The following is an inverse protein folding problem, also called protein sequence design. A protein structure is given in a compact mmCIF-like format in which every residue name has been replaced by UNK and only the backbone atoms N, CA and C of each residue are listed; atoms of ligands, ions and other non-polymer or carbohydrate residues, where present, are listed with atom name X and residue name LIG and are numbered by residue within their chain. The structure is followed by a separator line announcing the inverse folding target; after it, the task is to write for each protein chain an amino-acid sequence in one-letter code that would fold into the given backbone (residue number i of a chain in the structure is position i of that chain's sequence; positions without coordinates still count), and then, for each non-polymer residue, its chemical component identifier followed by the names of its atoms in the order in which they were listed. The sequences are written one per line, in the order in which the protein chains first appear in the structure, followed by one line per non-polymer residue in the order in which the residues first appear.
data_IF_996706310022
#
_entry.id   IF_996706310022
#
_cell.length_a   1.000
_cell.length_b   1.000
_cell.length_c   1.000
_cell.angle_alpha   90.00
_cell.angle_beta   90.00
_cell.angle_gamma   90.00
#
_symmetry.space_group_name_H-M   'P 1'
#
loop_
_entity.id
_entity.type
_entity.pdbx_description
1 polymer ?
#
# COMPACT_ATOMS: atom_id res chain seq x y z
N UNK A 1 -14.35 -13.08 9.45
CA UNK A 1 -15.14 -13.06 8.12
C UNK A 1 -15.24 -13.63 6.60
N UNK A 2 -14.26 -14.05 6.42
CA UNK A 2 -14.30 -14.81 5.06
C UNK A 2 -14.63 -16.41 5.19
N UNK A 3 -14.35 -17.05 6.55
CA UNK A 3 -15.01 -18.14 6.89
C UNK A 3 -16.32 -18.03 7.01
N UNK A 4 -16.61 -17.18 7.62
CA UNK A 4 -18.52 -16.78 7.87
C UNK A 4 -18.80 -16.91 6.56
N UNK A 5 -18.39 -15.79 5.56
CA UNK A 5 -19.40 -15.53 4.27
C UNK A 5 -18.91 -16.85 3.24
N UNK A 6 -18.15 -17.85 3.61
CA UNK A 6 -18.60 -19.13 2.53
C UNK A 6 -19.86 -19.73 2.85
N UNK A 7 -20.13 -19.84 4.36
CA UNK A 7 -21.99 -20.34 4.59
C UNK A 7 -22.66 -19.30 4.58
N UNK A 8 -22.72 -18.24 4.05
CA UNK A 8 -23.41 -16.99 4.10
C UNK A 8 -23.04 -16.02 3.27
N UNK A 9 -23.26 -16.55 1.59
CA UNK A 9 -22.86 -15.50 1.18
C UNK A 9 -23.23 -14.32 0.60
N UNK A 10 -24.42 -14.47 0.81
CA UNK A 10 -25.48 -13.43 0.59
C UNK A 10 -25.92 -12.80 2.02
N UNK A 11 -25.27 -12.60 2.97
CA UNK A 11 -25.59 -11.82 4.48
C UNK A 11 -24.95 -10.26 4.14
N UNK A 12 -25.61 -9.30 3.66
CA UNK A 12 -25.11 -7.84 3.09
C UNK A 12 -24.19 -7.31 4.53
N UNK A 13 -24.63 -7.78 6.00
CA UNK A 13 -23.65 -7.09 6.74
C UNK A 13 -22.11 -7.70 7.05
N UNK A 14 -22.37 -9.22 6.59
CA UNK A 14 -21.11 -9.92 6.62
C UNK A 14 -20.00 -9.43 5.83
N UNK A 15 -20.60 -9.15 4.07
CA UNK A 15 -19.91 -8.47 2.86
C UNK A 15 -19.77 -6.98 3.30
N UNK A 16 -20.40 -5.88 3.85
CA UNK A 16 -20.08 -5.26 4.25
C UNK A 16 -18.87 -5.14 5.69
N UNK A 17 -18.85 -5.84 6.39
CA UNK A 17 -17.22 -5.74 7.49
C UNK A 17 -16.21 -6.12 6.90
N UNK A 18 -16.51 -7.13 5.65
CA UNK A 18 -15.42 -7.66 5.42
C UNK A 18 -14.82 -6.48 4.26
N UNK A 19 -15.59 -5.59 3.19
CA UNK A 19 -15.27 -4.54 2.98
C UNK A 19 -14.44 -3.84 3.46
N UNK A 20 -15.02 -3.00 4.33
CA UNK A 20 -14.16 -2.36 5.60
C UNK A 20 -12.76 -2.46 5.95
N UNK A 21 -13.07 -4.03 6.49
CA UNK A 21 -11.62 -4.78 6.64
C UNK A 21 -10.17 -4.37 5.58
N UNK A 22 -11.00 -4.52 4.49
CA UNK A 22 -10.40 -4.34 3.41
C UNK A 22 -9.58 -3.11 3.14
N UNK A 23 -10.40 -2.33 3.03
CA UNK A 23 -10.02 -0.97 3.08
C UNK A 23 -8.82 -0.29 3.94
N UNK A 24 -8.66 -1.23 5.31
CA UNK A 24 -7.86 -1.13 6.00
C UNK A 24 -6.65 -1.84 6.50
N UNK A 25 -6.54 -2.82 5.34
CA UNK A 25 -5.52 -4.04 5.28
C UNK A 25 -4.58 -3.31 3.99
N UNK A 26 -3.61 -4.13 3.53
CA UNK A 26 -2.60 -4.02 2.32
C UNK A 26 -3.34 -4.75 0.89
N UNK A 27 -4.58 -4.88 1.04
CA UNK A 27 -5.22 -5.33 0.05
C UNK A 27 -6.25 -4.86 -0.01
N UNK A 28 -6.42 -3.12 -0.20
CA UNK A 28 -7.56 -2.21 0.14
C UNK A 28 -8.30 -2.43 -1.70
N UNK A 29 -7.79 -3.10 -2.40
CA UNK A 29 -8.80 -2.89 -3.95
C UNK A 29 -9.96 -3.71 -4.17
N UNK A 30 -9.06 -5.26 -3.10
CA UNK A 30 -10.45 -6.19 -2.86
C UNK A 30 -11.23 -5.62 -1.97
N UNK A 31 -11.85 -4.30 -1.69
CA UNK A 31 -12.81 -4.32 -0.61
C UNK A 31 -14.10 -3.90 -1.74
N UNK A 32 -13.60 -3.42 -2.60
CA UNK A 32 -14.73 -3.16 -4.10
C UNK A 32 -15.93 -4.24 -3.68
N UNK A 33 -15.82 -5.64 -4.58
CA UNK A 33 -16.51 -6.84 -4.98
C UNK A 33 -17.32 -6.75 -3.70
N UNK A 34 -16.88 -6.98 -2.18
CA UNK A 34 -17.62 -6.70 -0.83
C UNK A 34 -18.69 -5.59 -0.68
N UNK A 35 -18.05 -4.55 -1.15
CA UNK A 35 -18.84 -3.32 -0.74
C UNK A 35 -19.94 -3.49 -1.59
N UNK A 36 -19.62 -3.72 -3.25
CA UNK A 36 -20.87 -3.91 -4.08
C UNK A 36 -21.79 -4.50 -3.81
N UNK A 37 -21.29 -6.11 -3.45
CA UNK A 37 -21.99 -7.23 -2.91
C UNK A 37 -23.01 -6.57 -1.64
N UNK A 38 -22.67 -5.82 -0.56
CA UNK A 38 -23.29 -5.56 0.64
C UNK A 38 -24.47 -4.92 0.22
N UNK A 39 -24.46 -3.57 -0.77
CA UNK A 39 -24.83 -2.64 -1.57
C UNK A 39 -25.92 -3.20 -2.43
N UNK A 40 -25.75 -4.02 -3.11
CA UNK A 40 -26.88 -5.25 -4.17
C UNK A 40 -27.54 -5.88 -3.18
N UNK A 41 -27.47 -6.42 -2.15
CA UNK A 41 -28.15 -7.42 -0.99
C UNK A 41 -29.07 -6.35 -0.32
N UNK A 42 -28.42 -5.58 0.24
CA UNK A 42 -29.31 -4.07 1.11
C UNK A 42 -28.83 -2.80 0.82
N UNK A 43 -29.39 -1.74 -0.12
CA UNK A 43 -28.85 -0.50 -0.01
C UNK A 43 -28.86 0.12 1.23
N UNK A 44 -29.56 0.14 2.19
CA UNK A 44 -28.99 1.00 3.16
C UNK A 44 -29.10 0.07 4.97
N UNK A 45 -27.78 -1.29 4.64
CA UNK A 45 -26.86 -1.81 5.25
C UNK A 45 -26.05 -0.80 6.09
N UNK A 46 -25.52 0.36 5.44
CA UNK A 46 -24.77 1.44 6.74
C UNK A 46 -24.81 2.64 5.83
N UNK A 47 -24.95 3.68 6.88
CA UNK A 47 -25.37 5.12 6.60
C UNK A 47 -24.01 5.44 5.59
N UNK A 48 -22.65 4.77 6.01
CA UNK A 48 -21.24 5.04 4.96
C UNK A 48 -21.54 4.39 3.99
N UNK A 49 -22.25 4.16 3.83
CA UNK A 49 -22.18 2.75 2.28
C UNK A 49 -21.83 3.42 1.10
N UNK A 50 -22.12 5.13 0.63
CA UNK A 50 -21.55 5.90 -0.46
C UNK A 50 -20.40 5.66 -0.64
N UNK A 51 -19.97 6.12 0.62
CA UNK A 51 -19.12 6.70 1.89
C UNK A 51 -17.36 5.35 0.83
N UNK A 52 -18.29 4.43 1.68
CA UNK A 52 -17.29 2.92 1.57
C UNK A 52 -16.93 2.43 -0.04
N UNK A 53 -18.02 2.57 -0.92
CA UNK A 53 -18.35 2.09 -2.38
C UNK A 53 -17.27 3.46 -3.02
N UNK A 54 -17.31 4.67 -2.76
CA UNK A 54 -16.80 6.01 -3.31
C UNK A 54 -15.17 5.74 -2.91
N UNK A 55 -14.71 4.88 -1.65
CA UNK A 55 -13.31 5.03 -1.53
C UNK A 55 -12.78 3.07 -2.39
N UNK A 56 -13.71 2.04 -2.51
CA UNK A 56 -13.03 0.89 -3.35
C UNK A 56 -13.27 1.14 -4.40
N UNK A 57 -14.27 2.20 -5.21
CA UNK A 57 -13.86 2.74 -6.96
C UNK A 57 -12.79 3.29 -6.65
N UNK A 58 -12.48 4.17 -5.79
CA UNK A 58 -11.57 5.17 -6.11
C UNK A 58 -10.01 4.31 -5.92
N UNK A 59 -10.18 3.24 -5.62
CA UNK A 59 -8.62 2.21 -5.32
C UNK A 59 -8.73 1.14 -6.39
N UNK A 60 -9.86 1.41 -7.12
CA UNK A 60 -9.92 0.55 -8.53
C UNK A 60 -9.82 1.64 -10.00
N UNK A 61 -9.29 3.02 -9.41
CA UNK A 61 -9.17 3.63 -10.97
C UNK A 61 -10.67 4.14 -11.04
N UNK A 62 -11.66 3.58 -10.62
CA UNK A 62 -13.23 3.66 -11.03
C UNK A 62 -13.65 5.57 -10.99
N UNK A 63 -12.63 6.30 -11.50
CA UNK A 63 -13.10 7.59 -10.61
C UNK A 63 -14.37 8.06 -10.74
N UNK A 64 -15.33 8.16 -12.24
CA UNK A 64 -16.29 8.42 -12.64
C UNK A 64 -17.43 8.33 -11.51
N UNK A 65 -17.33 6.80 -11.49
CA UNK A 65 -18.33 5.93 -10.02
C UNK A 65 -17.99 6.26 -8.74
N UNK A 66 -16.78 6.66 -8.40
CA UNK A 66 -16.28 7.02 -6.88
C UNK A 66 -16.37 8.38 -6.72
N UNK A 67 -16.65 9.58 -7.71
CA UNK A 67 -17.08 10.62 -7.90
C UNK A 67 -18.42 10.59 -7.52
N UNK A 68 -19.39 9.96 -8.16
CA UNK A 68 -20.72 10.09 -7.97
C UNK A 68 -21.13 9.29 -7.11
N UNK A 69 -20.27 8.07 -6.17
CA UNK A 69 -20.86 7.72 -4.47
C UNK A 69 -20.65 8.59 -3.75
N UNK A 70 -19.37 9.24 -3.74
CA UNK A 70 -18.98 10.37 -3.17
C UNK A 70 -19.52 11.64 -3.08
N UNK A 71 -20.55 12.18 -3.96
CA UNK A 71 -21.95 12.65 -3.81
C UNK A 71 -22.96 12.55 -2.88
N UNK A 72 -23.27 11.01 -3.14
CA UNK A 72 -24.11 10.47 -2.40
C UNK A 72 -24.18 10.31 -1.09
N UNK A 73 -22.80 10.33 -0.72
CA UNK A 73 -22.50 9.64 0.76
C UNK A 73 -22.48 10.97 1.59
N UNK A 74 -23.33 11.12 2.69
CA UNK A 74 -23.70 11.69 3.62
C UNK A 74 -23.61 11.52 5.20
N UNK A 75 -23.13 12.44 5.90
CA UNK A 75 -22.39 12.01 7.38
C UNK A 75 -23.59 11.30 8.35
N UNK A 76 -22.58 10.07 8.50
CA UNK A 76 -23.44 9.27 9.63
C UNK A 76 -24.28 10.07 11.01
N UNK A 77 -25.36 9.30 11.22
CA UNK A 77 -26.40 10.28 12.10
C UNK A 77 -25.42 10.60 13.52
N UNK A 78 -25.83 11.30 13.91
CA UNK A 78 -24.63 11.84 15.22
C UNK A 78 -23.09 12.46 14.85
N UNK A 79 -23.06 12.57 13.85
CA UNK A 79 -21.46 13.09 13.31
C UNK A 79 -21.50 14.65 13.54
N UNK A 80 -20.49 14.91 14.34
CA UNK A 80 -20.11 16.21 15.41
C UNK A 80 -19.54 17.27 14.32
N UNK A 81 -18.52 15.81 13.40
CA UNK A 81 -18.27 16.98 12.39
C UNK A 81 -18.61 17.15 11.18
N UNK A 82 -19.51 17.29 10.70
CA UNK A 82 -20.29 17.48 9.42
C UNK A 82 -19.43 18.39 8.25
N UNK A 83 -19.04 19.76 8.84
CA UNK A 83 -17.47 20.27 8.12
C UNK A 83 -16.92 19.81 7.40
N UNK A 84 -16.01 18.88 8.50
CA UNK A 84 -14.86 17.99 8.31
C UNK A 84 -15.18 16.73 7.36
N UNK A 85 -16.39 16.28 7.34
CA UNK A 85 -16.75 15.21 6.65
C UNK A 85 -17.21 16.00 5.29
N UNK A 86 -17.58 16.92 5.09
CA UNK A 86 -17.70 17.95 3.46
C UNK A 86 -16.23 17.70 3.01
N UNK A 87 -15.32 18.65 3.77
CA UNK A 87 -13.99 18.81 3.18
C UNK A 87 -13.49 17.43 2.65
N UNK A 88 -13.44 16.60 3.88
CA UNK A 88 -12.91 15.09 3.35
C UNK A 88 -13.42 14.57 1.69
N UNK A 89 -14.54 14.77 1.62
CA UNK A 89 -15.35 14.43 0.25
C UNK A 89 -15.00 15.20 -0.96
N UNK A 90 -15.01 16.67 -0.28
CA UNK A 90 -14.93 17.67 -1.35
C UNK A 90 -12.95 17.09 -2.08
N UNK A 91 -12.16 16.79 -1.23
CA UNK A 91 -11.08 16.36 -1.35
C UNK A 91 -10.77 14.92 -2.19
N UNK A 92 -11.40 14.00 -1.62
CA UNK A 92 -11.82 12.59 -2.87
C UNK A 92 -12.41 13.08 -3.87
N UNK A 93 -13.01 13.45 -4.19
CA UNK A 93 -13.37 14.01 -5.52
C UNK A 93 -12.43 14.65 -6.45
N UNK A 94 -11.96 15.65 -5.77
CA UNK A 94 -10.46 16.33 -6.55
C UNK A 94 -9.24 15.34 -6.59
N UNK A 95 -9.34 14.14 -5.81
CA UNK A 95 -7.84 13.30 -5.71
C UNK A 95 -8.54 12.40 -7.12
N UNK A 96 -9.92 12.40 -7.34
CA UNK A 96 -10.09 11.22 -8.48
C UNK A 96 -10.38 12.26 -9.70
N UNK A 97 -10.25 13.34 -9.85
CA UNK A 97 -10.86 14.19 -10.76
C UNK A 97 -8.67 14.21 -11.59
N UNK A 98 -7.99 14.45 -10.22
CA UNK A 98 -6.24 14.64 -10.76
C UNK A 98 -6.01 12.98 -11.12
N UNK A 99 -7.05 12.10 -10.45
CA UNK A 99 -6.42 10.87 -11.04
C UNK A 99 -6.79 10.17 -12.24
N UNK A 100 -8.23 11.28 -12.60
CA UNK A 100 -8.29 10.79 -14.18
C UNK A 100 -7.29 11.80 -15.38
N UNK A 101 -7.34 12.81 -14.97
CA UNK A 101 -5.92 14.05 -15.82
C UNK A 101 -4.50 13.03 -15.63
N UNK A 102 -4.18 12.56 -14.75
CA UNK A 102 -3.00 11.93 -14.62
C UNK A 102 -2.77 10.77 -15.73
N UNK A 103 -4.01 9.71 -15.06
CA UNK A 103 -4.34 8.54 -15.97
C UNK A 103 -4.77 8.82 -17.38
N UNK A 104 -5.18 9.96 -18.28
CA UNK A 104 -5.17 10.42 -19.70
C UNK A 104 -3.90 10.66 -20.12
N UNK A 105 -2.80 10.96 -19.29
CA UNK A 105 -1.23 11.56 -19.80
C UNK A 105 -0.20 10.49 -18.95
N UNK A 106 -0.34 9.32 -19.47
CA UNK A 106 0.92 8.17 -18.98
C UNK A 106 2.25 8.89 -19.32
N UNK A 107 2.62 8.40 -18.42
CA UNK A 107 4.72 9.43 -18.30
C UNK A 107 4.65 7.35 -19.14
N UNK A 108 5.51 7.70 -19.89
CA UNK A 108 6.04 6.58 -20.90
C UNK A 108 7.50 6.25 -20.09
N UNK A 109 7.26 5.42 -19.05
CA UNK A 109 8.21 5.05 -18.10
C UNK A 109 8.00 3.06 -18.26
N UNK A 110 9.11 2.57 -18.60
CA UNK A 110 9.23 1.30 -18.41
C UNK A 110 9.77 1.14 -16.68
N UNK A 111 9.21 0.24 -16.38
CA UNK A 111 8.92 -0.17 -14.78
C UNK A 111 9.20 -1.66 -14.53
N UNK A 112 10.38 -2.55 -14.66
CA UNK A 112 11.11 -3.72 -14.21
C UNK A 112 10.95 -3.69 -13.26
N UNK A 113 11.11 -4.99 -12.96
CA UNK A 113 11.63 -5.35 -11.37
C UNK A 113 13.38 -5.67 -11.25
N UNK A 114 13.58 -5.51 -10.41
CA UNK A 114 15.00 -5.17 -9.82
C UNK A 114 16.04 -6.65 -10.60
N UNK A 115 14.85 -7.93 -10.15
CA UNK A 115 15.13 -9.22 -10.44
C UNK A 115 15.57 -9.54 -8.58
N UNK A 116 15.95 -11.06 -8.73
CA UNK A 116 15.90 -11.66 -7.46
C UNK A 116 17.33 -11.36 -6.58
N UNK A 117 18.27 -10.64 -7.15
CA UNK A 117 18.92 -10.43 -6.67
C UNK A 117 18.67 -9.39 -5.75
N UNK A 118 18.05 -8.26 -5.79
CA UNK A 118 17.19 -7.14 -4.70
C UNK A 118 16.10 -8.07 -4.39
N UNK A 119 15.12 -7.66 -5.11
CA UNK A 119 13.47 -8.23 -4.21
C UNK A 119 14.11 -9.78 -3.78
N UNK A 120 13.08 -9.83 -3.07
CA UNK A 120 13.17 -11.23 -1.65
C UNK A 120 11.10 -11.17 -1.62
N UNK A 121 10.76 -12.51 -0.78
CA UNK A 121 9.30 -12.36 -0.75
C UNK A 121 8.99 -11.35 0.57
N UNK A 122 9.91 -10.61 1.32
CA UNK A 122 9.41 -9.84 1.93
C UNK A 122 9.71 -8.41 1.42
N UNK A 123 8.88 -7.44 2.30
CA UNK A 123 9.16 -6.19 2.25
C UNK A 123 10.65 -5.71 1.65
N UNK A 124 10.88 -4.96 0.43
CA UNK A 124 12.01 -4.11 -0.35
C UNK A 124 11.65 -3.17 -0.48
N UNK A 125 12.48 -1.65 -0.13
CA UNK A 125 12.19 -0.39 -0.47
C UNK A 125 12.98 0.39 0.47
N UNK A 126 12.83 1.41 0.16
CA UNK A 126 13.73 2.63 0.31
C UNK A 126 15.18 3.14 -0.24
N UNK A 127 15.28 2.32 -1.78
CA UNK A 127 16.37 2.04 -2.44
C UNK A 127 17.20 3.31 -3.07
N UNK A 128 18.81 3.36 -2.49
CA UNK A 128 19.86 4.33 -3.05
C UNK A 128 20.90 3.89 -3.49
N UNK A 129 21.17 4.44 -4.44
CA UNK A 129 22.04 3.92 -5.53
C UNK A 129 22.96 4.53 -6.08
N UNK A 130 23.71 4.33 -5.66
CA UNK A 130 25.33 5.53 -6.13
C UNK A 130 25.42 6.03 -7.55
N UNK A 131 25.91 7.13 -7.85
CA UNK A 131 25.81 8.00 -8.90
C UNK A 131 26.29 7.27 -10.49
N UNK A 132 27.10 5.89 -10.29
CA UNK A 132 27.53 5.54 -11.23
C UNK A 132 26.78 4.24 -11.63
N UNK A 133 25.81 3.63 -10.64
CA UNK A 133 24.74 2.76 -10.96
C UNK A 133 25.53 1.21 -10.30
N UNK A 134 26.60 1.11 -9.71
CA UNK A 134 27.34 0.11 -9.63
C UNK A 134 26.83 -0.58 -7.91
N UNK A 135 26.41 0.20 -7.49
CA UNK A 135 25.63 -0.53 -5.78
C UNK A 135 24.54 0.35 -6.01
N UNK A 136 23.59 -0.88 -5.31
CA UNK A 136 22.34 -0.58 -4.18
C UNK A 136 22.34 -0.55 -3.09
N UNK A 137 21.96 0.09 -2.21
CA UNK A 137 21.26 0.36 -0.73
C UNK A 137 19.76 0.17 -0.63
N UNK A 138 19.07 -0.73 0.14
CA UNK A 138 17.83 -0.76 0.00
C UNK A 138 17.70 -1.45 1.31
N UNK A 139 16.72 -1.04 2.10
CA UNK A 139 15.76 -1.15 3.30
C UNK A 139 15.32 -2.85 3.18
N UNK A 140 15.31 -3.39 3.76
CA UNK A 140 14.32 -4.76 3.39
C UNK A 140 13.61 -5.42 5.28
N UNK A 141 12.89 -6.35 5.13
CA UNK A 141 12.73 -7.59 6.61
C UNK A 141 12.60 -8.78 6.22
N UNK A 142 13.97 -9.08 5.56
CA UNK A 142 13.78 -10.40 5.31
C UNK A 142 14.59 -10.89 6.50
N UNK A 143 14.32 -12.67 6.83
CA UNK A 143 14.63 -13.64 8.02
C UNK A 143 16.00 -13.69 7.97
N UNK A 144 16.97 -13.11 7.70
CA UNK A 144 18.37 -12.77 7.68
C UNK A 144 18.73 -11.62 8.47
N UNK A 145 17.48 -10.96 9.39
CA UNK A 145 17.86 -9.62 10.01
C UNK A 145 19.24 -9.87 11.11
N UNK A 146 19.80 -8.40 11.18
CA UNK A 146 20.57 -8.97 12.13
C UNK A 146 19.99 -8.87 13.52
N UNK A 147 20.36 -9.33 14.97
CA UNK A 147 19.63 -9.68 15.83
C UNK A 147 18.77 -11.53 15.64
N UNK A 148 18.09 -11.65 14.26
CA UNK A 148 17.19 -12.65 14.14
C UNK A 148 15.91 -12.55 14.66
N UNK A 149 15.26 -11.50 15.26
CA UNK A 149 14.66 -11.12 16.24
C UNK A 149 12.94 -10.39 15.34
N UNK A 150 11.95 -10.61 15.69
CA UNK A 150 10.48 -10.50 15.16
C UNK A 150 10.03 -9.24 16.06
N UNK A 151 9.92 -8.27 15.57
CA UNK A 151 9.31 -6.61 15.67
C UNK A 151 7.53 -7.37 16.32
N UNK A 152 7.54 -7.70 17.83
CA UNK A 152 6.43 -7.77 18.69
C UNK A 152 4.98 -6.72 18.01
N UNK A 153 5.04 -6.11 17.20
CA UNK A 153 4.42 -5.20 17.04
C UNK A 153 3.64 -5.65 15.32
N UNK A 154 4.55 -5.80 15.21
CA UNK A 154 4.41 -6.32 13.25
C UNK A 154 4.19 -7.85 13.28
N UNK A 155 4.72 -8.77 14.05
CA UNK A 155 5.59 -10.26 13.73
C UNK A 155 6.11 -9.93 12.87
N UNK A 156 6.40 -9.43 12.14
CA UNK A 156 7.54 -9.05 10.84
C UNK A 156 9.01 -9.49 11.28
N UNK A 157 10.49 -9.69 10.23
CA UNK A 157 11.64 -9.32 11.01
C UNK A 157 11.74 -7.82 11.34
N UNK A 158 12.70 -7.27 12.16
CA UNK A 158 13.46 -6.07 11.66
C UNK A 158 13.29 -5.83 10.70
N UNK A 159 13.28 -4.15 10.47
CA UNK A 159 13.93 -3.67 9.31
C UNK A 159 15.83 -3.52 9.16
N UNK A 160 16.49 -4.72 7.91
CA UNK A 160 17.86 -3.90 7.89
C UNK A 160 18.14 -3.25 6.51
N UNK A 161 19.30 -2.81 6.36
CA UNK A 161 20.42 -2.11 5.24
C UNK A 161 20.77 -3.53 4.64
N UNK A 162 20.71 -3.57 3.61
CA UNK A 162 21.21 -4.41 2.49
C UNK A 162 21.78 -3.95 1.27
N UNK A 163 22.74 -4.26 0.85
CA UNK A 163 23.51 -4.15 -0.39
C UNK A 163 23.72 -5.23 -1.40
N UNK A 164 23.06 -4.59 -2.86
CA UNK A 164 23.41 -5.53 -4.15
C UNK A 164 24.49 -4.68 -4.60
N UNK A 165 25.00 -5.67 -5.62
CA UNK A 165 26.45 -4.78 -6.73
C UNK A 165 25.85 -5.04 -8.17
N UNK A 166 26.02 -4.60 -9.26
CA UNK A 166 25.97 -4.52 -10.17
C UNK A 166 26.49 -5.23 -10.86
N UNK A 167 26.60 -6.32 -12.21
CA UNK A 167 27.36 -6.90 -12.36
C UNK A 167 27.47 -6.72 -13.88
N UNK A 168 29.17 -7.27 -14.36
CA UNK A 168 29.19 -6.56 -15.93
C UNK A 168 28.11 -6.85 -16.84
N UNK A 169 27.06 -7.83 -16.75
CA UNK A 169 26.41 -8.22 -17.76
C UNK A 169 24.66 -7.29 -16.90
N UNK A 170 24.95 -6.28 -16.63
CA UNK A 170 23.60 -5.30 -15.85
C UNK A 170 22.96 -5.87 -14.50
N UNK A 171 23.10 -7.31 -14.51
CA UNK A 171 22.14 -7.65 -13.27
C UNK A 171 22.69 -7.36 -11.74
N UNK A 172 21.89 -7.86 -10.99
CA UNK A 172 21.98 -7.23 -9.54
C UNK A 172 22.83 -8.68 -8.94
N UNK A 173 23.92 -8.79 -8.05
CA UNK A 173 24.19 -9.86 -7.23
C UNK A 173 23.15 -10.24 -6.16
N UNK A 174 23.23 -11.27 -5.35
CA UNK A 174 22.65 -11.28 -3.96
C UNK A 174 22.55 -10.33 -3.31
N UNK A 175 21.67 -9.92 -2.58
CA UNK A 175 22.07 -8.71 -1.72
C UNK A 175 22.32 -9.45 -0.62
N UNK A 176 23.15 -8.92 0.21
CA UNK A 176 24.00 -8.89 1.43
C UNK A 176 23.53 -8.26 2.45
N UNK A 177 23.15 -8.42 3.48
CA UNK A 177 23.14 -7.77 4.74
C UNK A 177 24.00 -6.92 5.17
N UNK A 178 24.25 -5.87 5.16
CA UNK A 178 25.53 -5.05 6.06
C UNK A 178 26.25 -5.10 7.11
N UNK A 179 25.17 -5.55 8.19
CA UNK A 179 25.64 -6.36 9.63
C UNK A 179 26.10 -5.41 10.44
N UNK A 180 26.70 -5.58 11.42
CA UNK A 180 27.05 -4.14 12.57
C UNK A 180 28.70 -3.88 11.71
N UNK A 181 28.56 -2.19 11.66
CA UNK A 181 28.33 -1.54 13.06
C UNK A 181 27.21 -0.82 12.22
N UNK A 182 26.81 -0.88 10.48
CA UNK A 182 25.52 -0.30 9.96
C UNK A 182 24.19 -1.10 10.72
N UNK A 183 24.00 -1.79 10.89
CA UNK A 183 22.67 -2.56 11.29
C UNK A 183 22.88 -3.13 12.67
N UNK A 184 21.58 -2.84 13.26
CA UNK A 184 21.22 -3.49 14.91
C UNK A 184 20.50 -3.96 15.16
N UNK A 185 20.34 -4.49 16.46
CA UNK A 185 19.18 -5.70 16.73
C UNK A 185 17.91 -4.82 16.56
N UNK A 186 17.62 -4.02 15.87
CA UNK A 186 16.45 -2.90 15.80
C UNK A 186 16.09 -2.38 14.37
N UNK A 187 15.16 -1.61 14.22
CA UNK A 187 14.86 -0.81 12.86
C UNK A 187 15.92 -0.33 12.34
N UNK A 188 16.90 -0.52 11.20
CA UNK A 188 17.79 0.22 10.27
C UNK A 188 17.09 0.63 8.75
N UNK A 189 17.28 1.72 8.25
CA UNK A 189 16.72 2.09 6.99
C UNK A 189 17.83 2.90 6.04
N UNK A 190 17.46 2.84 4.97
CA UNK A 190 18.28 3.62 4.11
C UNK A 190 17.48 5.02 4.17
N UNK A 191 18.12 6.34 3.96
CA UNK A 191 18.14 7.53 4.03
C UNK A 191 18.36 8.20 2.40
N UNK A 192 19.73 8.10 2.35
CA UNK A 192 20.82 8.50 1.47
C UNK A 192 21.85 7.96 1.14
N UNK A 193 22.61 8.52 -0.10
CA UNK A 193 23.93 8.30 0.03
C UNK A 193 24.70 9.94 -0.51
N UNK A 194 25.58 10.28 -0.41
CA UNK A 194 26.61 11.36 -0.86
C UNK A 194 26.91 11.29 -1.84
N UNK A 195 27.00 11.89 -3.10
CA UNK A 195 27.21 11.90 -4.43
C UNK A 195 28.65 10.70 -4.90
N UNK A 196 29.11 10.82 -4.04
CA UNK A 196 30.42 10.47 -4.13
C UNK A 196 30.48 8.62 -3.37
N UNK A 197 29.12 7.99 -2.87
CA UNK A 197 29.19 6.70 -2.37
C UNK A 197 29.88 6.72 -1.21
N UNK A 198 30.62 7.59 -0.67
CA UNK A 198 31.21 7.24 1.01
C UNK A 198 30.62 8.00 2.05
N UNK A 199 29.52 7.94 1.91
CA UNK A 199 28.95 8.57 3.39
C UNK A 199 27.24 8.23 2.75
N UNK A 200 26.34 7.47 3.94
CA UNK A 200 25.24 7.21 4.15
C UNK A 200 24.56 8.23 5.30
#
# INVERSE_FOLDING_TARGET
YLAAQKFNPNNAQLNLKIGDCYLHSGFKPRALEYLQKAYQLNPDVDPRIHYLLGRGLHLNARWDEAIAEYKRATPATGTKNTAGFTQDIQKKVRECENGKKLAAKPTRVFIDNAGPGVNSPYPDYGPVITADESVILFTSRRDNSTGAQKDPETGGFFEDIYQSTRTGKGEWTSARNLGEPVNTDGHDATVGLSPDGQRM
#
